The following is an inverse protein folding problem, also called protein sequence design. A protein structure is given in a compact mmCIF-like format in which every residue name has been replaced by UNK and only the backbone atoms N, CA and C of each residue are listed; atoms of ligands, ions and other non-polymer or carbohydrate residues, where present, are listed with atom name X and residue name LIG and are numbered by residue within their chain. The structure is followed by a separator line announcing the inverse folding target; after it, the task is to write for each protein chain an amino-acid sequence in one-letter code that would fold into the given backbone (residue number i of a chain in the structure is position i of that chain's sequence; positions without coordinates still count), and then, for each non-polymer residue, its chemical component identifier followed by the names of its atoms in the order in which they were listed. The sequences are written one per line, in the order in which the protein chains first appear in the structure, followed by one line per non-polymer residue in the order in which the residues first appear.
data_IF_491422687464
#
_entry.id   IF_491422687464
#
_cell.length_a   1.000
_cell.length_b   1.000
_cell.length_c   1.000
_cell.angle_alpha   90.00
_cell.angle_beta   90.00
_cell.angle_gamma   90.00
#
_symmetry.space_group_name_H-M   'P 1'
#
loop_
_entity.id
_entity.type
_entity.pdbx_description
1 polymer ?
#
# COMPACT_ATOMS: atom_id res chain seq x y z
N UNK A 1 -21.37 11.03 23.14
CA UNK A 1 -21.07 10.44 22.94
C UNK A 1 -20.13 10.36 22.95
N UNK A 2 -19.34 10.07 23.52
CA UNK A 2 -18.85 9.20 23.26
C UNK A 2 -18.53 8.23 22.83
N UNK A 3 -19.52 7.54 22.51
CA UNK A 3 -19.15 6.89 21.31
C UNK A 3 -18.66 7.31 20.06
N UNK A 4 -18.89 8.62 20.12
CA UNK A 4 -18.43 8.97 18.84
C UNK A 4 -16.55 8.99 18.80
N UNK A 5 -15.98 9.07 19.83
CA UNK A 5 -14.70 9.35 20.07
C UNK A 5 -14.57 8.09 19.54
N UNK A 6 -14.66 6.69 20.15
CA UNK A 6 -14.84 5.52 20.07
C UNK A 6 -15.17 5.20 18.41
N UNK A 7 -15.71 6.10 17.96
CA UNK A 7 -15.87 5.96 15.83
C UNK A 7 -15.02 6.48 15.43
N UNK A 8 -14.45 7.72 16.05
CA UNK A 8 -13.73 8.35 15.31
C UNK A 8 -11.98 7.79 15.22
N UNK A 9 -11.95 7.21 16.44
CA UNK A 9 -10.64 6.00 16.45
C UNK A 9 -10.92 5.15 15.49
N UNK A 10 -11.70 4.41 15.64
CA UNK A 10 -11.97 3.31 14.71
C UNK A 10 -11.80 3.61 13.49
N UNK A 11 -12.62 4.81 12.74
CA UNK A 11 -12.34 5.50 11.23
C UNK A 11 -10.74 5.93 11.07
N UNK A 12 -10.02 6.55 12.23
CA UNK A 12 -8.90 6.72 11.90
C UNK A 12 -7.79 5.26 11.18
N UNK A 13 -8.15 3.98 12.08
CA UNK A 13 -7.82 2.79 11.59
C UNK A 13 -7.72 2.65 10.51
N UNK A 14 -8.95 2.65 10.10
CA UNK A 14 -9.46 1.91 8.28
C UNK A 14 -9.01 2.92 7.88
N UNK A 15 -8.11 4.13 8.25
CA UNK A 15 -7.79 5.14 7.19
C UNK A 15 -6.28 4.78 6.97
N UNK A 16 -5.71 4.32 8.13
CA UNK A 16 -4.15 3.90 8.15
C UNK A 16 -4.10 2.33 6.48
N UNK A 17 -5.56 1.56 6.57
CA UNK A 17 -5.22 0.91 5.49
C UNK A 17 -5.65 0.93 4.30
N UNK A 18 -5.65 2.27 4.23
CA UNK A 18 -5.86 3.05 2.62
C UNK A 18 -4.60 3.43 2.03
N UNK A 19 -4.22 3.38 0.67
CA UNK A 19 -3.08 4.13 -0.02
C UNK A 19 -3.80 4.32 -0.79
N UNK A 20 -2.84 5.36 -1.59
CA UNK A 20 -3.53 6.41 -2.35
C UNK A 20 -2.92 5.42 -3.64
N UNK A 21 -4.63 5.12 -4.58
CA UNK A 21 -4.18 5.06 -5.81
C UNK A 21 -3.54 5.54 -7.37
N UNK A 22 -2.97 4.84 -8.00
CA UNK A 22 -1.71 5.43 -8.94
C UNK A 22 -0.54 4.91 -9.06
N UNK A 23 1.12 5.75 -9.50
CA UNK A 23 2.08 4.64 -9.88
C UNK A 23 2.85 5.29 -8.71
N UNK A 24 3.72 4.00 -8.25
CA UNK A 24 4.68 3.76 -7.61
C UNK A 24 5.85 3.42 -7.97
N UNK A 25 7.08 3.80 -7.50
CA UNK A 25 8.52 3.02 -8.16
C UNK A 25 8.85 2.90 -7.04
N UNK A 26 9.23 1.33 -7.11
CA UNK A 26 10.03 0.58 -6.36
C UNK A 26 11.58 1.44 -5.68
N UNK A 27 12.06 0.84 -4.65
CA UNK A 27 13.36 1.45 -4.63
C UNK A 27 14.61 0.93 -5.42
N UNK A 28 14.42 -0.27 -5.50
CA UNK A 28 15.35 -1.02 -7.06
C UNK A 28 15.45 -0.82 -8.02
N UNK A 29 14.07 0.16 -8.33
CA UNK A 29 13.26 0.22 -9.54
C UNK A 29 12.57 -0.34 -10.43
N UNK A 30 11.98 0.27 -11.35
CA UNK A 30 10.33 -0.52 -11.65
C UNK A 30 9.17 0.44 -11.08
N UNK A 31 8.39 0.43 -12.02
CA UNK A 31 7.05 1.26 -11.57
C UNK A 31 5.90 0.44 -11.42
N UNK A 32 5.35 0.49 -10.89
CA UNK A 32 3.88 -0.56 -10.76
C UNK A 32 2.25 0.79 -10.34
N UNK A 33 1.45 0.23 -10.53
CA UNK A 33 -0.14 0.91 -10.77
C UNK A 33 -0.61 0.46 -9.32
N UNK A 34 -0.94 0.97 -8.23
CA UNK A 34 -1.81 0.42 -7.38
C UNK A 34 -3.28 0.89 -7.67
N UNK A 35 -3.68 -0.18 -7.47
CA UNK A 35 -5.33 -0.13 -7.63
C UNK A 35 -6.27 -0.15 -6.53
N UNK A 36 -5.88 -0.97 -5.56
CA UNK A 36 -6.85 -0.70 -4.35
C UNK A 36 -5.82 -1.33 -3.30
N UNK A 37 -6.76 -1.16 -2.35
CA UNK A 37 -7.09 -2.21 -1.03
C UNK A 37 -7.86 -3.32 -1.05
N UNK A 38 -7.20 -4.47 -0.53
CA UNK A 38 -8.77 -5.79 -0.31
C UNK A 38 -8.11 -6.32 0.73
N UNK A 39 -9.08 -7.27 0.67
CA UNK A 39 -8.85 -8.24 2.19
C UNK A 39 -8.60 -9.41 1.50
N UNK A 40 -7.43 -10.13 2.28
CA UNK A 40 -7.21 -11.46 2.32
C UNK A 40 -8.31 -12.68 2.62
N UNK A 41 -9.58 -13.17 1.20
CA UNK A 41 -10.50 -14.10 1.94
C UNK A 41 -10.15 -15.36 2.88
N UNK A 42 -9.22 -15.59 2.92
CA UNK A 42 -8.93 -16.24 4.12
C UNK A 42 -8.29 -15.82 5.70
N UNK A 43 -7.27 -15.44 5.00
CA UNK A 43 -6.67 -14.38 6.87
C UNK A 43 -7.22 -13.32 7.42
N UNK A 44 -8.35 -13.23 6.24
CA UNK A 44 -8.92 -11.45 6.50
C UNK A 44 -7.53 -10.21 6.67
N UNK A 45 -6.27 -10.42 6.54
CA UNK A 45 -5.61 -9.64 6.48
C UNK A 45 -5.86 -8.74 5.15
N UNK A 46 -4.80 -7.11 5.46
CA UNK A 46 -5.48 -6.54 4.36
C UNK A 46 -3.63 -6.31 3.31
N UNK A 47 -4.52 -6.35 1.70
CA UNK A 47 -2.99 -6.34 1.07
C UNK A 47 -3.51 -5.43 -0.07
N UNK A 48 -2.67 -5.20 -0.64
CA UNK A 48 -2.48 -3.81 -1.75
C UNK A 48 -2.37 -4.72 -3.46
N UNK A 49 -3.44 -4.45 -4.07
CA UNK A 49 -3.47 -4.79 -5.18
C UNK A 49 -2.99 -3.93 -6.36
N UNK A 50 -1.64 -4.95 -6.94
CA UNK A 50 -0.93 -3.81 -7.78
C UNK A 50 -0.71 -4.93 -8.89
N UNK A 51 -0.02 -4.06 -10.51
CA UNK A 51 0.22 -4.52 -11.02
C UNK A 51 1.33 -3.46 -11.50
N UNK A 52 2.51 -4.31 -12.18
CA UNK A 52 3.89 -4.17 -12.77
C UNK A 52 3.48 -3.50 -13.79
N UNK A 53 4.39 -2.01 -14.37
CA UNK A 53 4.35 -1.66 -15.43
C UNK A 53 4.74 -2.20 -16.46
N UNK A 54 5.57 -3.48 -16.58
CA UNK A 54 6.41 -4.29 -17.07
C UNK A 54 6.30 -5.71 -17.41
N UNK A 55 6.86 -6.03 -18.20
CA UNK A 55 6.43 -7.94 -18.22
C UNK A 55 5.32 -8.10 -18.63
N UNK A 56 4.56 -9.28 -18.02
CA UNK A 56 3.31 -9.44 -18.24
C UNK A 56 2.25 -9.21 -17.48
N UNK A 57 2.55 -7.77 -16.97
CA UNK A 57 1.56 -6.93 -16.33
C UNK A 57 0.90 -8.11 -15.68
N UNK A 58 0.78 -8.61 -14.92
CA UNK A 58 -0.32 -9.54 -14.46
C UNK A 58 -0.44 -8.95 -12.91
N UNK A 59 -1.74 -9.08 -12.40
CA UNK A 59 -2.75 -8.08 -11.25
C UNK A 59 -1.25 -9.00 -10.21
N UNK A 60 -0.88 -7.96 -8.82
CA UNK A 60 -0.61 -8.84 -7.81
C UNK A 60 -0.76 -8.46 -6.56
N UNK A 61 -0.74 -9.01 -5.43
CA UNK A 61 -1.25 -8.59 -4.31
C UNK A 61 -0.17 -8.72 -3.08
N UNK A 62 0.26 -7.62 -2.31
CA UNK A 62 1.02 -7.74 -1.18
C UNK A 62 1.17 -7.75 0.01
N UNK A 63 0.73 -8.10 1.35
CA UNK A 63 0.44 -7.68 2.61
C UNK A 63 0.55 -5.96 2.42
N UNK A 64 -0.43 -5.14 3.25
CA UNK A 64 -0.10 -3.66 3.13
C UNK A 64 0.85 -3.42 4.45
N UNK A 65 1.51 -4.09 5.04
CA UNK A 65 2.23 -3.52 5.66
C UNK A 65 3.56 -3.87 5.05
N UNK A 66 3.79 -4.76 4.26
CA UNK A 66 4.70 -5.16 3.46
C UNK A 66 5.07 -4.18 2.77
N UNK A 67 3.92 -3.43 1.75
CA UNK A 67 3.79 -2.30 0.95
C UNK A 67 4.54 -1.25 1.17
N UNK A 68 3.99 -0.69 2.14
CA UNK A 68 3.98 0.42 3.04
C UNK A 68 5.55 0.57 3.89
N UNK A 69 6.30 -0.49 3.93
CA UNK A 69 7.03 -0.11 4.77
C UNK A 69 8.40 0.66 4.09
N UNK A 70 9.39 0.92 5.03
CA UNK A 70 10.72 1.90 4.49
C UNK A 70 11.42 0.77 4.45
N UNK A 71 13.23 0.73 3.91
CA UNK A 71 13.93 -0.24 4.03
C UNK A 71 15.33 0.57 3.93
N UNK A 72 15.92 0.00 4.69
CA UNK A 72 17.66 0.97 4.86
C UNK A 72 18.41 0.79 3.67
N UNK A 73 18.73 2.01 3.24
CA UNK A 73 19.73 2.29 1.90
C UNK A 73 20.92 2.56 2.20
N UNK A 74 21.72 1.83 2.26
CA UNK A 74 22.83 2.84 3.03
C UNK A 74 22.92 3.81 4.23
N UNK A 75 22.07 3.58 5.40
CA UNK A 75 22.20 4.16 6.56
C UNK A 75 20.50 4.86 6.40
N UNK A 76 20.24 5.07 5.15
CA UNK A 76 18.78 6.03 4.65
C UNK A 76 17.46 5.42 4.58
N UNK A 77 16.53 5.38 5.27
CA UNK A 77 15.50 5.05 5.37
C UNK A 77 14.57 5.54 4.26
N UNK A 78 14.03 4.96 3.62
CA UNK A 78 13.65 5.18 1.80
C UNK A 78 12.27 4.16 1.58
N UNK A 79 11.16 4.58 1.44
CA UNK A 79 9.66 3.86 1.19
C UNK A 79 10.07 2.59 0.01
N UNK A 80 9.61 1.84 0.54
CA UNK A 80 9.86 0.33 -0.32
C UNK A 80 9.17 0.96 -2.04
N UNK A 81 7.98 1.50 -1.54
CA UNK A 81 7.52 2.08 -2.59
C UNK A 81 7.40 3.16 -2.69
N UNK A 82 7.46 4.23 -3.74
CA UNK A 82 7.54 5.90 -3.35
C UNK A 82 6.36 6.01 -4.47
N UNK A 83 5.50 7.01 -3.80
CA UNK A 83 4.17 7.48 -5.16
C UNK A 83 5.19 8.74 -5.88
N UNK A 84 4.78 8.18 -7.21
CA UNK A 84 5.18 9.36 -8.09
C UNK A 84 4.41 10.05 -9.17
N UNK A 85 2.92 9.40 -9.02
CA UNK A 85 1.93 10.06 -9.26
C UNK A 85 0.66 9.35 -9.97
N UNK A 86 -0.73 9.87 -10.73
CA UNK A 86 -1.43 9.29 -11.48
C UNK A 86 -0.99 8.74 -12.22
N UNK A 87 -0.06 9.04 -13.42
CA UNK A 87 0.22 8.28 -14.43
C UNK A 87 1.69 8.81 -14.83
#
# INVERSE_FOLDING_TARGET
MIADNSCSFLLMELNDMTIKPGIYEHYKGGRYRVIDTARHSETEEWVVLYQPLYGEQKLWVRPFDMFVETVNVNGTQVPRFQFVGNE
#
